data_IF_753267283751
#
_entry.id   IF_753267283751
#
_cell.length_a   1.000
_cell.length_b   1.000
_cell.length_c   1.000
_cell.angle_alpha   90.00
_cell.angle_beta   90.00
_cell.angle_gamma   90.00
#
_symmetry.space_group_name_H-M   'P 1'
#
loop_
_entity.id
_entity.type
_entity.pdbx_description
1 polymer ?
#
# COMPACT_ATOMS: atom_id res chain seq x y z
N UNK A 1 -8.99 12.37 7.63
CA UNK A 1 -8.12 10.71 7.33
C UNK A 1 -7.07 10.77 8.38
N UNK A 2 -6.93 9.79 9.04
CA UNK A 2 -5.84 9.83 10.20
C UNK A 2 -4.54 9.25 9.28
N UNK A 3 -3.75 10.32 8.21
CA UNK A 3 -2.79 9.76 7.39
C UNK A 3 -1.94 8.47 8.27
N UNK A 4 -1.37 8.57 9.31
CA UNK A 4 -0.86 7.28 10.45
C UNK A 4 -1.63 6.06 10.09
N UNK A 5 -3.30 5.78 10.03
CA UNK A 5 -3.70 4.74 10.39
C UNK A 5 -3.84 3.71 8.60
N UNK A 6 -4.01 4.50 7.77
CA UNK A 6 -4.11 4.15 6.42
C UNK A 6 -2.73 3.56 5.99
N UNK A 7 -1.34 4.69 6.38
CA UNK A 7 -0.15 4.22 6.09
C UNK A 7 0.11 2.49 6.53
N UNK A 8 -0.29 2.57 7.76
CA UNK A 8 0.13 1.59 8.78
C UNK A 8 -0.76 0.71 8.40
N UNK A 9 -1.62 0.33 7.63
CA UNK A 9 -2.76 -0.70 6.99
C UNK A 9 -1.68 -0.87 5.65
N UNK A 10 -1.58 0.20 4.48
CA UNK A 10 -0.71 -0.14 3.33
C UNK A 10 0.59 -0.48 4.30
N UNK A 11 1.43 -0.68 4.52
CA UNK A 11 2.61 -1.50 4.96
C UNK A 11 2.39 -3.02 5.05
N UNK A 12 1.12 -3.02 6.04
CA UNK A 12 0.78 -4.37 6.23
C UNK A 12 0.48 -5.25 5.29
N UNK A 13 -0.66 -4.18 3.95
CA UNK A 13 -0.58 -5.02 3.02
C UNK A 13 0.62 -5.02 1.47
N UNK A 14 1.25 -4.31 1.65
CA UNK A 14 2.74 -4.54 1.04
C UNK A 14 3.34 -5.77 1.59
N UNK A 15 3.21 -6.25 3.19
CA UNK A 15 3.89 -7.11 3.38
C UNK A 15 2.90 -8.67 2.64
N UNK A 16 1.62 -8.37 3.07
CA UNK A 16 0.76 -9.82 2.58
C UNK A 16 1.04 -9.57 1.03
N UNK A 17 1.54 -8.92 0.25
CA UNK A 17 1.72 -8.76 -1.25
C UNK A 17 2.76 -8.64 -2.01
N UNK A 18 3.50 -9.16 -0.97
CA UNK A 18 5.47 -9.35 -0.89
C UNK A 18 5.85 -9.85 -1.97
N UNK A 19 4.89 -10.76 -2.62
CA UNK A 19 5.14 -11.63 -4.23
C UNK A 19 5.01 -10.79 -5.21
N UNK A 20 4.40 -9.62 -4.55
CA UNK A 20 4.20 -8.89 -6.39
C UNK A 20 5.79 -7.95 -6.43
N UNK A 21 6.35 -8.09 -5.83
CA UNK A 21 7.96 -7.27 -6.12
C UNK A 21 7.94 -6.11 -5.48
N UNK A 22 6.62 -5.55 -4.83
CA UNK A 22 6.45 -4.11 -5.18
C UNK A 22 7.88 -3.65 -4.08
N UNK A 23 8.17 -4.26 -3.16
CA UNK A 23 8.95 -3.79 -2.23
C UNK A 23 10.26 -2.45 -2.03
N UNK A 24 10.79 -2.62 -3.79
CA UNK A 24 11.76 -1.38 -3.62
C UNK A 24 11.08 -0.25 -3.92
N UNK A 25 10.37 0.14 -4.41
CA UNK A 25 9.52 1.36 -5.56
C UNK A 25 8.69 2.10 -4.44
N UNK A 26 8.13 1.27 -3.35
CA UNK A 26 7.20 2.14 -2.16
C UNK A 26 7.97 3.75 -1.81
N UNK A 27 8.64 3.60 -1.83
CA UNK A 27 9.81 4.49 -0.91
C UNK A 27 9.93 6.19 -1.67
N UNK A 28 9.84 5.73 -3.04
CA UNK A 28 9.96 6.69 -3.76
C UNK A 28 8.50 7.20 -4.72
N UNK A 29 7.97 6.50 -3.89
CA UNK A 29 6.17 7.20 -4.24
C UNK A 29 5.31 7.87 -3.94
N UNK A 30 4.85 9.23 -4.50
CA UNK A 30 4.37 10.59 -3.74
C UNK A 30 3.37 10.05 -3.29
N UNK A 31 2.75 10.57 -1.98
CA UNK A 31 1.86 10.61 -1.16
C UNK A 31 0.24 10.24 -1.65
N UNK A 32 0.04 10.90 -3.06
CA UNK A 32 -1.04 10.36 -4.10
C UNK A 32 -0.68 9.10 -4.85
N UNK A 33 0.16 9.17 -5.03
CA UNK A 33 0.48 7.51 -5.77
C UNK A 33 0.65 6.28 -4.68
N UNK A 34 0.83 6.38 -3.26
CA UNK A 34 0.63 5.66 -2.26
C UNK A 34 -0.61 5.70 -1.57
N UNK A 35 -1.52 6.53 -2.44
CA UNK A 35 -3.47 6.48 -1.99
C UNK A 35 -3.34 5.40 -3.25
N UNK A 36 -3.28 5.73 -4.32
CA UNK A 36 -3.50 4.60 -5.30
C UNK A 36 -3.00 3.02 -5.28
N UNK A 37 -1.99 2.97 -4.20
CA UNK A 37 -1.33 1.30 -4.17
C UNK A 37 -2.16 1.02 -2.94
N UNK A 38 -2.28 1.61 -2.05
CA UNK A 38 -3.24 1.38 -0.77
C UNK A 38 -4.52 1.06 -1.40
N UNK A 39 -5.42 1.90 -2.15
CA UNK A 39 -6.84 0.92 -2.61
C UNK A 39 -6.76 0.12 -3.17
N UNK A 40 -5.60 -0.10 -4.79
CA UNK A 40 -5.37 -1.28 -5.18
C UNK A 40 -5.20 -2.04 -4.19
N UNK A 41 -4.48 -2.18 -3.59
CA UNK A 41 -3.88 -3.60 -2.43
C UNK A 41 -5.33 -3.93 -1.41
N UNK A 42 -5.96 -2.74 -1.19
CA UNK A 42 -7.41 -3.09 -0.49
C UNK A 42 -8.25 -3.81 -0.91
N UNK A 43 -8.62 -3.48 -2.68
CA UNK A 43 -9.43 -4.42 -2.82
C UNK A 43 -8.80 -5.72 -3.34
N UNK A 44 -7.40 -5.73 -3.77
CA UNK A 44 -7.22 -7.16 -4.00
C UNK A 44 -7.69 -7.65 -2.61
N UNK A 45 -7.17 -7.48 -1.76
CA UNK A 45 -7.18 -8.17 -0.17
C UNK A 45 -8.99 -8.57 -0.02
N UNK A 46 -9.50 -8.10 -0.48
CA UNK A 46 -11.33 -7.86 -0.46
C UNK A 46 -11.78 -9.15 -1.22
N UNK A 47 -11.04 -9.54 -2.47
CA UNK A 47 -11.61 -10.39 -3.36
C UNK A 47 -12.10 -10.08 -5.10
#
# INVERSE_FOLDING_TARGET
MNSETWLKRLQTLCNRFAHLGMGADITALSIIELWGVYLFLSRLAEG
#
